data_IF_120322996044
#
_entry.id   IF_120322996044
#
_cell.length_a   1.000
_cell.length_b   1.000
_cell.length_c   1.000
_cell.angle_alpha   90.00
_cell.angle_beta   90.00
_cell.angle_gamma   90.00
#
_symmetry.space_group_name_H-M   'P 1'
#
loop_
_entity.id
_entity.type
_entity.pdbx_description
1 polymer ?
#
# COMPACT_ATOMS: atom_id res chain seq x y z
N UNK A 1 5.61 -62.89 -0.28
CA UNK A 1 6.53 -62.51 -0.65
C UNK A 1 5.59 -60.49 -0.59
N UNK A 2 5.44 -59.99 0.99
CA UNK A 2 4.83 -59.09 1.23
C UNK A 2 5.75 -57.95 0.57
N UNK A 3 5.69 -57.35 -0.44
CA UNK A 3 6.07 -55.81 -0.95
C UNK A 3 5.04 -55.15 -0.03
N UNK A 4 6.63 -54.52 0.94
CA UNK A 4 6.08 -52.96 1.72
C UNK A 4 6.06 -52.32 0.20
N UNK A 5 4.89 -51.69 0.01
CA UNK A 5 4.40 -50.18 -0.71
C UNK A 5 4.82 -49.46 0.34
N UNK A 6 6.25 -48.47 0.07
CA UNK A 6 6.51 -47.21 0.76
C UNK A 6 5.03 -46.69 0.80
N UNK A 7 4.46 -46.46 1.91
CA UNK A 7 3.37 -45.56 2.47
C UNK A 7 4.22 -44.28 1.89
N UNK A 8 3.86 -43.78 0.89
CA UNK A 8 4.03 -42.53 -0.29
C UNK A 8 3.58 -41.70 1.14
N UNK A 9 4.41 -41.31 2.32
CA UNK A 9 3.73 -39.66 3.27
C UNK A 9 3.85 -38.91 2.04
N UNK A 10 2.73 -38.42 1.20
CA UNK A 10 2.10 -37.79 1.25
C UNK A 10 2.39 -36.30 2.33
N UNK A 11 3.59 -36.46 2.41
CA UNK A 11 4.70 -35.00 3.03
C UNK A 11 3.54 -34.14 2.48
N UNK A 12 2.67 -33.77 2.33
CA UNK A 12 1.77 -32.08 1.63
C UNK A 12 3.29 -31.23 1.76
N UNK A 13 3.69 -30.91 0.91
CA UNK A 13 4.80 -29.71 0.83
C UNK A 13 4.49 -29.11 1.88
N UNK A 14 4.91 -29.11 3.56
CA UNK A 14 4.81 -28.30 4.49
C UNK A 14 5.65 -27.46 3.69
N UNK A 15 5.06 -25.85 4.03
CA UNK A 15 5.34 -24.75 3.05
C UNK A 15 6.63 -24.67 4.21
N UNK A 16 7.72 -25.49 3.42
CA UNK A 16 9.07 -25.50 3.60
C UNK A 16 9.62 -24.01 3.78
N UNK A 17 9.21 -22.96 4.78
CA UNK A 17 9.56 -21.59 4.08
C UNK A 17 10.91 -21.77 3.83
N UNK A 18 10.89 -21.67 2.36
CA UNK A 18 12.51 -20.84 2.43
C UNK A 18 12.99 -20.04 3.27
N UNK A 19 13.40 -19.86 3.90
CA UNK A 19 13.75 -19.03 4.75
C UNK A 19 15.52 -18.51 4.10
N UNK A 20 14.84 -17.81 2.86
CA UNK A 20 16.04 -17.09 2.34
C UNK A 20 16.72 -16.63 3.22
N UNK A 21 18.31 -17.03 3.13
CA UNK A 21 19.15 -16.56 4.82
C UNK A 21 19.29 -14.78 4.15
N UNK A 22 18.70 -13.92 5.47
CA UNK A 22 18.90 -12.64 5.41
C UNK A 22 17.68 -11.80 5.23
N UNK A 23 16.75 -12.82 5.35
CA UNK A 23 15.02 -12.19 5.67
C UNK A 23 15.04 -12.15 7.06
N UNK A 24 15.32 -11.53 8.12
CA UNK A 24 15.06 -11.59 9.26
C UNK A 24 13.21 -11.14 9.34
N UNK A 25 12.38 -12.57 9.58
CA UNK A 25 11.18 -12.01 9.62
C UNK A 25 10.78 -11.93 11.04
N UNK A 26 10.23 -11.16 11.41
CA UNK A 26 9.71 -10.54 12.65
C UNK A 26 8.70 -11.32 12.78
N UNK A 27 7.50 -11.37 13.97
CA UNK A 27 6.25 -12.21 14.16
C UNK A 27 5.06 -11.54 12.77
N UNK A 28 5.58 -10.23 12.28
CA UNK A 28 4.09 -9.26 11.13
C UNK A 28 4.52 -9.90 10.06
N UNK A 29 5.81 -11.08 9.57
CA UNK A 29 5.76 -11.61 8.45
C UNK A 29 6.30 -10.53 7.26
N UNK A 30 7.07 -9.76 7.51
CA UNK A 30 7.95 -8.71 6.97
C UNK A 30 8.99 -8.83 6.17
N UNK A 31 9.02 -8.36 5.12
CA UNK A 31 10.00 -8.56 3.78
C UNK A 31 10.96 -7.55 4.37
N UNK A 32 12.19 -7.52 4.19
CA UNK A 32 13.39 -6.35 3.74
C UNK A 32 12.92 -5.71 3.21
N UNK A 33 12.10 -5.62 2.22
CA UNK A 33 11.17 -4.52 1.28
C UNK A 33 10.26 -3.73 2.38
N UNK A 34 9.14 -4.62 3.06
CA UNK A 34 8.93 -3.75 4.10
C UNK A 34 9.48 -2.74 5.06
N UNK A 35 10.08 -3.47 5.88
CA UNK A 35 10.88 -2.67 6.67
C UNK A 35 12.00 -1.79 6.23
N UNK A 36 12.36 -1.11 4.84
CA UNK A 36 13.06 0.00 4.67
C UNK A 36 12.01 0.42 3.89
N UNK A 37 11.16 -0.03 3.45
CA UNK A 37 9.87 1.36 2.70
C UNK A 37 8.74 2.11 4.31
N UNK A 38 8.80 0.99 5.39
CA UNK A 38 8.71 1.92 6.73
C UNK A 38 9.42 2.82 7.28
N UNK A 39 10.33 2.59 7.27
CA UNK A 39 11.57 3.78 7.17
C UNK A 39 12.03 4.54 6.69
N UNK A 40 11.48 4.63 5.03
CA UNK A 40 11.99 5.31 4.04
C UNK A 40 13.32 5.27 3.68
N UNK A 41 13.64 3.86 3.35
CA UNK A 41 15.31 3.97 3.11
C UNK A 41 14.99 3.73 1.81
N UNK A 42 15.25 4.81 1.15
CA UNK A 42 14.84 4.80 -0.86
C UNK A 42 15.80 3.91 -1.46
N UNK A 43 17.32 4.77 -1.04
CA UNK A 43 18.23 3.35 -1.70
C UNK A 43 18.31 2.08 -1.29
N UNK A 44 18.08 1.84 0.33
CA UNK A 44 18.02 0.36 0.02
C UNK A 44 16.67 -0.19 -0.61
N UNK A 45 15.64 0.34 -0.86
CA UNK A 45 14.43 0.06 -1.52
C UNK A 45 14.38 -0.16 -2.88
N UNK A 46 15.13 0.98 -3.81
CA UNK A 46 15.89 0.70 -4.96
C UNK A 46 16.70 -0.46 -5.25
N UNK A 47 17.52 -0.48 -4.27
CA UNK A 47 18.58 -2.09 -3.97
C UNK A 47 17.96 -3.30 -4.37
N UNK A 48 17.33 -3.50 -3.29
CA UNK A 48 16.16 -4.70 -3.24
C UNK A 48 15.10 -5.01 -4.22
N UNK A 49 14.79 -3.96 -4.97
CA UNK A 49 14.06 -4.22 -6.36
C UNK A 49 14.56 -4.37 -7.44
N UNK A 50 16.29 -4.37 -7.39
CA UNK A 50 16.76 -4.09 -8.39
C UNK A 50 17.52 -5.92 -8.17
N UNK A 51 17.64 -6.34 -7.04
CA UNK A 51 17.55 -7.34 -7.06
C UNK A 51 16.59 -8.92 -7.03
N UNK A 52 15.46 -7.98 -7.87
CA UNK A 52 14.73 -8.54 -8.25
C UNK A 52 13.28 -9.16 -6.96
N UNK A 53 13.72 -8.68 -6.47
CA UNK A 53 12.37 -8.59 -5.06
C UNK A 53 10.92 -7.88 -5.69
N UNK A 54 9.62 -8.88 -5.60
CA UNK A 54 8.45 -8.70 -6.05
C UNK A 54 8.33 -7.16 -5.27
N UNK A 55 7.52 -6.01 -5.76
CA UNK A 55 7.07 -4.59 -5.41
C UNK A 55 6.31 -5.22 -4.73
N UNK A 56 5.37 -5.91 -5.21
CA UNK A 56 4.01 -6.49 -4.23
C UNK A 56 3.73 -7.45 -3.31
N UNK A 57 5.20 -7.59 -2.84
CA UNK A 57 5.49 -8.83 -2.09
C UNK A 57 3.95 -8.20 -0.41
N UNK A 58 3.57 -9.44 -0.42
CA UNK A 58 2.21 -9.36 0.61
C UNK A 58 2.91 -9.73 2.10
N UNK A 59 2.91 -9.28 3.26
CA UNK A 59 2.90 -9.50 4.48
C UNK A 59 2.04 -10.58 5.14
N UNK A 60 3.05 -11.69 5.56
CA UNK A 60 2.21 -12.95 5.80
C UNK A 60 1.91 -13.41 7.16
N UNK A 61 2.53 -12.04 8.41
CA UNK A 61 1.68 -12.45 9.35
C UNK A 61 0.71 -12.41 10.19
N UNK A 62 0.02 -13.05 11.04
CA UNK A 62 -1.22 -12.86 11.18
C UNK A 62 -1.45 -11.50 12.16
N UNK A 63 -1.05 -10.32 12.32
CA UNK A 63 -1.01 -8.95 12.17
C UNK A 63 -0.84 -8.09 11.16
N UNK A 64 -0.41 -8.44 9.91
CA UNK A 64 -0.57 -7.47 9.12
C UNK A 64 -0.43 -7.86 7.54
N UNK A 65 -1.02 -9.36 7.78
CA UNK A 65 -1.54 -10.05 6.49
C UNK A 65 -2.43 -9.28 5.25
N UNK A 66 -1.48 -9.48 4.31
CA UNK A 66 -1.80 -9.01 3.10
C UNK A 66 -1.30 -7.63 3.03
N UNK A 67 -0.32 -7.20 3.87
CA UNK A 67 -0.04 -5.55 3.95
C UNK A 67 1.40 -5.56 2.94
N UNK A 68 1.41 -4.76 2.06
CA UNK A 68 2.25 -4.33 1.15
C UNK A 68 3.42 -3.27 1.23
N UNK A 69 5.10 -3.14 0.99
CA UNK A 69 5.62 -2.12 1.24
C UNK A 69 4.89 -0.94 0.75
N UNK A 70 4.04 -0.67 -0.13
CA UNK A 70 3.24 0.33 -0.03
C UNK A 70 2.10 1.08 0.83
N UNK A 71 1.61 0.28 1.24
CA UNK A 71 0.86 0.24 2.78
C UNK A 71 1.96 0.77 4.03
N UNK A 72 3.02 0.44 4.00
CA UNK A 72 3.88 0.57 4.93
C UNK A 72 4.38 2.39 4.92
N UNK A 73 5.08 2.73 3.28
CA UNK A 73 5.30 3.65 2.56
C UNK A 73 4.36 5.07 3.15
N UNK A 74 3.14 4.80 2.48
CA UNK A 74 1.99 5.33 2.93
C UNK A 74 1.98 5.84 4.40
N UNK A 75 2.02 4.43 5.04
CA UNK A 75 1.90 4.98 6.87
C UNK A 75 2.77 5.91 7.56
N UNK A 76 4.40 5.68 6.81
CA UNK A 76 5.24 6.77 7.09
C UNK A 76 5.22 8.27 6.38
N UNK A 77 4.67 8.20 5.55
CA UNK A 77 4.68 9.02 4.60
C UNK A 77 5.76 9.84 3.76
N UNK A 78 6.33 8.62 3.70
CA UNK A 78 7.66 8.57 2.76
C UNK A 78 6.98 8.50 0.91
N UNK A 79 6.99 9.66 0.42
CA UNK A 79 6.94 10.09 -0.99
C UNK A 79 7.36 9.53 -1.96
N UNK A 80 9.04 9.96 -1.70
CA UNK A 80 10.33 9.02 -2.54
C UNK A 80 10.18 7.88 -2.41
N UNK A 81 9.97 7.06 -1.28
CA UNK A 81 9.81 5.29 -1.39
C UNK A 81 8.45 5.00 -2.11
N UNK A 82 7.59 5.93 -2.01
CA UNK A 82 6.24 5.50 -2.59
C UNK A 82 6.46 5.70 -4.47
N UNK A 83 6.87 6.89 -5.04
CA UNK A 83 7.15 7.17 -6.18
C UNK A 83 8.17 5.70 -6.71
N UNK A 84 8.68 5.87 -6.60
CA UNK A 84 10.24 4.86 -6.86
C UNK A 84 9.28 2.96 -6.54
N UNK A 85 7.96 2.75 -5.75
CA UNK A 85 7.59 1.59 -5.32
C UNK A 85 6.49 1.62 -6.34
N UNK A 86 5.79 2.58 -6.96
CA UNK A 86 4.61 2.68 -7.77
C UNK A 86 5.35 2.91 -9.53
N UNK A 87 6.79 3.51 -9.57
CA UNK A 87 7.30 3.31 -10.90
C UNK A 87 7.40 1.68 -11.38
N UNK A 88 7.46 1.04 -10.17
CA UNK A 88 8.46 -0.66 -10.19
C UNK A 88 6.67 -1.27 -10.58
N UNK A 89 5.59 -0.89 -10.62
CA UNK A 89 4.38 -1.26 -10.74
C UNK A 89 3.73 -2.00 -9.50
N UNK A 90 3.80 -1.39 -8.24
CA UNK A 90 3.16 -1.22 -7.05
C UNK A 90 1.64 -0.89 -7.17
N UNK A 91 1.32 -2.28 -6.85
CA UNK A 91 -0.47 -1.60 -6.85
C UNK A 91 -1.02 -0.70 -6.05
N UNK A 92 -1.60 0.28 -6.52
CA UNK A 92 -1.91 1.68 -5.43
C UNK A 92 -3.03 1.20 -4.85
N UNK A 93 -4.02 0.75 -5.14
CA UNK A 93 -4.93 -0.07 -4.36
C UNK A 93 -5.16 -1.55 -3.95
N UNK A 94 -3.92 -2.06 -3.72
CA UNK A 94 -3.91 -3.41 -2.87
C UNK A 94 -4.45 -3.57 -1.88
N UNK A 95 -5.17 -4.42 -1.45
CA UNK A 95 -5.73 -4.84 -0.25
C UNK A 95 -4.88 -5.36 0.82
N UNK A 96 -5.29 -4.99 2.46
CA UNK A 96 -5.13 -6.09 3.55
C UNK A 96 -6.00 -7.44 3.40
N UNK A 97 -5.41 -8.24 3.82
CA UNK A 97 -6.63 -9.30 4.14
C UNK A 97 -6.95 -9.36 5.49
N UNK A 98 -6.84 -8.19 5.86
CA UNK A 98 -7.52 -7.99 7.06
C UNK A 98 -9.64 -7.93 7.05
N UNK A 99 -10.22 -7.79 8.15
CA UNK A 99 -11.50 -7.70 8.05
C UNK A 99 -11.66 -6.56 7.43
N UNK A 100 -11.12 -5.43 7.50
CA UNK A 100 -11.39 -4.55 6.83
C UNK A 100 -10.87 -4.20 5.55
N UNK A 101 -9.59 -4.92 4.69
CA UNK A 101 -9.27 -4.63 3.32
C UNK A 101 -8.65 -3.19 3.19
N UNK A 102 -7.42 -2.95 4.04
CA UNK A 102 -7.58 -1.34 3.79
C UNK A 102 -6.38 -1.08 2.68
N UNK A 103 -6.38 0.08 1.70
CA UNK A 103 -5.36 0.24 0.58
C UNK A 103 -4.43 0.57 1.37
N UNK A 104 -3.40 1.59 0.81
CA UNK A 104 -2.71 2.36 1.30
C UNK A 104 -2.93 3.83 1.53
N UNK A 105 -4.36 4.34 0.83
CA UNK A 105 -4.69 5.33 0.79
C UNK A 105 -5.64 5.52 2.39
N UNK A 106 -6.53 4.38 2.71
CA UNK A 106 -6.83 4.21 4.16
C UNK A 106 -5.94 4.61 5.01
N UNK A 107 -4.79 3.66 4.67
CA UNK A 107 -3.60 3.92 5.92
C UNK A 107 -3.08 5.20 5.98
N UNK A 108 -2.75 6.04 4.63
CA UNK A 108 -2.32 7.64 5.26
C UNK A 108 -3.24 8.52 5.23
N UNK A 109 -4.11 7.87 5.59
CA UNK A 109 -5.79 9.04 5.58
C UNK A 109 -6.12 8.50 7.09
N UNK A 110 -5.73 7.74 7.74
CA UNK A 110 -6.06 7.22 9.25
C UNK A 110 -4.58 7.80 9.96
N UNK A 111 -3.31 8.11 9.09
CA UNK A 111 -2.09 8.61 10.22
C UNK A 111 -2.28 9.82 9.60
N UNK A 112 -3.38 10.63 9.23
CA UNK A 112 -3.33 11.91 8.57
C UNK A 112 -2.19 12.55 7.74
N UNK A 113 -1.49 11.47 6.94
CA UNK A 113 -0.44 11.91 6.29
C UNK A 113 -1.13 12.61 5.37
N UNK A 114 -0.88 14.37 5.21
CA UNK A 114 -1.73 15.01 4.20
C UNK A 114 -1.15 14.42 2.70
N UNK A 115 0.67 14.75 2.94
CA UNK A 115 1.02 14.53 1.28
C UNK A 115 0.90 13.41 0.71
N UNK A 116 0.88 12.20 1.58
CA UNK A 116 0.90 11.02 0.88
C UNK A 116 -0.71 10.91 0.43
N UNK A 117 -1.62 11.08 1.41
CA UNK A 117 -3.21 11.13 0.95
C UNK A 117 -3.00 12.07 -0.82
N UNK A 118 -2.66 13.05 -0.23
CA UNK A 118 -2.67 13.99 -1.59
C UNK A 118 -1.86 13.21 -3.33
N UNK A 119 -0.64 12.59 -2.64
CA UNK A 119 0.26 11.77 -3.70
C UNK A 119 -0.57 10.70 -4.23
N UNK A 120 -1.00 10.01 -3.51
CA UNK A 120 -2.09 8.60 -3.81
C UNK A 120 -3.12 9.00 -4.93
N UNK A 121 -3.88 10.02 -4.69
CA UNK A 121 -4.95 10.52 -4.85
C UNK A 121 -4.64 10.71 -6.90
N UNK A 122 -3.47 11.93 -6.71
CA UNK A 122 -2.75 12.12 -7.81
C UNK A 122 -2.10 11.19 -8.87
N UNK A 123 -2.18 9.97 -8.22
CA UNK A 123 -1.58 8.82 -8.84
C UNK A 123 -2.36 8.11 -9.23
N UNK A 124 -3.63 8.16 -8.87
CA UNK A 124 -5.02 7.66 -9.62
C UNK A 124 -5.28 6.44 -8.34
N UNK A 125 -5.15 6.40 -7.57
CA UNK A 125 -5.87 5.71 -6.32
C UNK A 125 -7.64 5.80 -5.84
N UNK A 126 -7.57 4.92 -5.94
CA UNK A 126 -9.48 4.63 -6.13
C UNK A 126 -9.66 5.16 -4.69
N UNK A 127 -10.77 6.33 -5.36
CA UNK A 127 -11.77 6.90 -3.65
C UNK A 127 -12.91 6.80 -4.33
N UNK A 128 -13.76 6.14 -4.26
CA UNK A 128 -15.53 6.04 -3.83
C UNK A 128 -15.99 7.33 -4.38
N UNK A 129 -16.97 7.85 -5.21
CA UNK A 129 -17.41 9.26 -5.16
C UNK A 129 -18.00 9.56 -3.77
N UNK A 130 -18.64 8.47 -3.13
CA UNK A 130 -19.25 8.97 -1.73
C UNK A 130 -18.99 7.73 -0.82
N UNK A 131 -18.42 8.66 0.33
CA UNK A 131 -18.24 8.28 1.51
C UNK A 131 -19.12 7.18 2.12
N UNK A 132 -20.24 6.82 1.76
CA UNK A 132 -21.77 6.46 1.88
C UNK A 132 -21.74 5.02 1.71
N UNK A 133 -21.44 4.79 -0.03
CA UNK A 133 -22.06 4.11 -0.56
C UNK A 133 -21.60 2.82 -0.32
N UNK A 134 -22.56 1.76 0.16
CA UNK A 134 -22.34 0.73 0.39
C UNK A 134 -22.14 -0.30 -0.48
N UNK A 135 -21.88 -0.16 -2.07
CA UNK A 135 -21.43 -0.80 -3.00
C UNK A 135 -20.03 -1.27 -2.69
N UNK A 136 -19.38 -0.12 -2.15
CA UNK A 136 -18.08 -0.25 -2.21
C UNK A 136 -17.65 -0.82 -0.32
N UNK A 137 -17.07 -2.18 -0.19
CA UNK A 137 -16.66 -2.49 1.17
C UNK A 137 -14.89 -2.64 1.35
N UNK A 138 -14.29 -2.08 2.36
CA UNK A 138 -15.37 -2.26 3.61
C UNK A 138 -15.96 -0.50 3.29
N UNK A 139 -16.79 -0.82 3.75
CA UNK A 139 -17.38 1.02 4.39
C UNK A 139 -16.71 1.95 4.65
N UNK A 140 -16.37 2.70 4.09
CA UNK A 140 -14.87 3.49 4.12
C UNK A 140 -15.28 4.33 5.36
N UNK A 141 -16.52 4.50 5.99
CA UNK A 141 -16.85 4.72 7.81
C UNK A 141 -16.13 4.30 8.86
N UNK A 142 -15.40 2.92 8.17
CA UNK A 142 -15.04 2.17 9.51
C UNK A 142 -13.38 2.89 9.44
N UNK A 143 -12.94 3.23 8.56
CA UNK A 143 -11.58 4.19 8.29
C UNK A 143 -11.34 5.22 9.24
N UNK A 144 -10.81 5.67 10.57
CA UNK A 144 -10.90 7.00 11.06
C UNK A 144 -9.59 7.72 10.05
N UNK A 145 -10.59 9.04 9.77
CA UNK A 145 -9.47 9.55 8.87
C UNK A 145 -9.73 9.81 7.39
N UNK A 146 -10.72 9.08 7.28
CA UNK A 146 -10.80 9.24 6.04
C UNK A 146 -12.09 10.28 5.42
N UNK A 147 -12.88 10.84 6.61
CA UNK A 147 -13.26 12.07 5.99
C UNK A 147 -12.28 13.04 5.70
N UNK A 148 -11.98 13.14 6.52
CA UNK A 148 -10.51 14.37 6.17
C UNK A 148 -9.95 13.96 4.91
N UNK A 149 -9.63 12.82 4.51
CA UNK A 149 -9.42 12.50 3.07
C UNK A 149 -10.10 13.05 2.20
N UNK A 150 -11.33 12.57 2.18
CA UNK A 150 -12.58 13.73 1.12
C UNK A 150 -12.54 14.89 1.00
N UNK A 151 -12.57 15.55 2.08
CA UNK A 151 -12.48 16.93 1.93
C UNK A 151 -11.07 17.56 1.30
N UNK A 152 -10.24 16.62 2.12
CA UNK A 152 -8.41 17.01 0.83
C UNK A 152 -8.95 17.04 -0.31
N UNK A 153 -9.53 15.44 -0.89
CA UNK A 153 -9.84 15.42 -2.62
C UNK A 153 -10.51 16.49 -2.92
N UNK A 154 -12.32 17.35 -2.60
CA UNK A 154 -12.73 18.44 -2.30
C UNK A 154 -11.91 19.54 -2.46
N UNK A 155 -11.01 19.58 -2.36
CA UNK A 155 -10.11 20.93 -1.82
C UNK A 155 -9.38 21.11 -3.07
N UNK A 156 -8.50 20.04 -3.19
CA UNK A 156 -7.99 19.52 -4.46
C UNK A 156 -8.30 19.63 -5.94
N UNK A 157 -9.62 18.83 -5.94
CA UNK A 157 -10.44 19.24 -7.18
C UNK A 157 -10.77 20.67 -7.51
N UNK A 158 -11.39 21.61 -6.27
CA UNK A 158 -11.30 22.95 -6.39
C UNK A 158 -10.49 23.79 -6.84
N UNK A 159 -8.85 23.24 -6.51
CA UNK A 159 -8.24 24.23 -6.85
C UNK A 159 -7.90 24.15 -8.26
N UNK A 160 -7.97 22.77 -9.02
CA UNK A 160 -8.13 22.57 -10.21
C UNK A 160 -8.59 22.87 -11.17
N UNK A 161 -10.31 23.59 -10.44
CA UNK A 161 -10.54 23.92 -11.45
C UNK A 161 -10.96 25.71 -11.10
N UNK A 162 -10.27 26.14 -10.52
CA UNK A 162 -10.05 27.86 -10.27
C UNK A 162 -9.93 28.37 -11.46
N UNK A 163 -10.53 28.75 -12.50
CA UNK A 163 -9.52 29.10 -13.34
C UNK A 163 -8.56 30.79 -13.16
N UNK A 164 -7.20 30.25 -13.35
CA UNK A 164 -6.61 31.64 -13.40
C UNK A 164 -7.42 32.63 -13.44
N UNK A 165 -7.49 33.80 -12.84
CA UNK A 165 -8.33 34.92 -13.24
C UNK A 165 -6.90 35.95 -13.52
N UNK A 166 -6.99 35.10 -14.89
CA UNK A 166 -6.31 36.33 -15.93
C UNK A 166 -6.75 37.65 -15.56
N UNK A 167 -6.05 38.66 -14.89
CA UNK A 167 -6.88 39.91 -14.79
C UNK A 167 -6.18 40.54 -15.69
N UNK A 168 -6.91 41.05 -16.74
CA UNK A 168 -7.25 41.76 -17.76
C UNK A 168 -7.21 43.00 -17.41
N UNK A 169 -5.93 43.44 -17.08
CA UNK A 169 -5.76 45.21 -16.63
C UNK A 169 -6.27 45.26 -18.67
N UNK A 170 -7.36 46.00 -18.88
CA UNK A 170 -7.67 46.71 -19.80
C UNK A 170 -6.84 47.83 -19.71
N UNK A 171 -5.42 48.31 -19.85
CA UNK A 171 -5.35 49.72 -19.83
C UNK A 171 -6.03 50.23 -21.52
N UNK A 172 -6.59 51.37 -21.25
CA UNK A 172 -6.93 52.66 -22.11
C UNK A 172 -5.93 53.29 -22.03
#
# INVERSE_FOLDING_TARGET
MLEERPISLRQSPSRRRLLRPGVGTDDRGWTSLHVCARKGDIKVVKKLLNEGMDVNVSAWGPKSKGVTPLHLAAEGGHLGVMDELLERGANIDARTKGACGWTPLHIAAKERNRDAVKFLVENGAFLPPDMNDSRFNPPLHYCPGLEWAYEEMKRLRQEEFSPGETSCSSEN
#
